data_IF_275790755569
#
_entry.id   IF_275790755569
#
_cell.length_a   1.000
_cell.length_b   1.000
_cell.length_c   1.000
_cell.angle_alpha   90.00
_cell.angle_beta   90.00
_cell.angle_gamma   90.00
#
_symmetry.space_group_name_H-M   'P 1'
#
loop_
_entity.id
_entity.type
_entity.pdbx_description
1 polymer ?
#
# COMPACT_ATOMS: atom_id res chain seq x y z
N UNK A 1 1.99 -9.63 -6.34
CA UNK A 1 2.06 -9.53 -4.94
C UNK A 1 3.75 -9.19 -3.97
N UNK A 2 3.51 -10.64 -3.73
CA UNK A 2 4.96 -10.16 -3.52
C UNK A 2 6.15 -9.77 -3.77
N UNK A 3 6.38 -10.45 -5.17
CA UNK A 3 6.98 -10.05 -5.87
C UNK A 3 6.87 -8.53 -6.21
N UNK A 4 6.09 -8.05 -6.69
CA UNK A 4 5.92 -6.29 -6.78
C UNK A 4 6.02 -5.81 -5.59
N UNK A 5 5.99 -6.02 -4.78
CA UNK A 5 6.39 -5.09 -3.36
C UNK A 5 7.60 -5.36 -3.54
N UNK A 6 8.86 -6.49 -3.59
CA UNK A 6 10.01 -6.52 -3.70
C UNK A 6 10.47 -5.64 -4.55
N UNK A 7 10.25 -5.47 -6.01
CA UNK A 7 10.25 -4.72 -7.11
C UNK A 7 10.19 -3.04 -6.72
N UNK A 8 9.38 -2.57 -5.68
CA UNK A 8 9.29 -1.82 -5.35
C UNK A 8 10.09 -0.86 -4.29
N UNK A 9 10.84 -2.16 -3.55
CA UNK A 9 11.62 -1.96 -2.30
C UNK A 9 13.16 -1.12 -2.55
N UNK A 10 13.43 -0.68 -4.09
CA UNK A 10 14.36 0.62 -4.31
C UNK A 10 13.93 2.21 -4.71
N UNK A 11 12.28 1.56 -4.69
CA UNK A 11 11.84 3.05 -5.03
C UNK A 11 11.63 4.05 -3.73
N UNK A 12 12.18 5.30 -3.51
CA UNK A 12 12.08 6.31 -2.35
C UNK A 12 10.38 6.41 -2.32
N UNK A 13 10.33 6.54 -0.33
CA UNK A 13 9.37 6.78 0.10
C UNK A 13 8.38 8.22 -0.53
N UNK A 14 8.83 8.86 -0.70
CA UNK A 14 8.59 10.07 -1.06
C UNK A 14 8.35 9.93 -2.61
N UNK A 15 8.90 9.50 -3.28
CA UNK A 15 8.26 9.11 -4.63
C UNK A 15 6.93 8.14 -4.85
N UNK A 16 7.53 7.47 -4.16
CA UNK A 16 6.33 6.29 -4.15
C UNK A 16 4.65 7.41 -2.92
N UNK A 17 5.14 7.41 -2.63
CA UNK A 17 3.50 8.67 -1.75
C UNK A 17 2.65 9.39 -3.02
N UNK A 18 4.08 9.99 -3.98
CA UNK A 18 3.27 11.34 -5.17
C UNK A 18 2.91 10.45 -6.13
N UNK A 19 3.34 8.97 -6.08
CA UNK A 19 2.93 8.41 -7.28
C UNK A 19 1.57 7.54 -7.08
N UNK A 20 1.27 7.34 -5.82
CA UNK A 20 -0.02 6.60 -4.61
C UNK A 20 -1.13 8.01 -5.09
N UNK A 21 -0.40 9.03 -4.54
CA UNK A 21 -1.54 10.36 -4.45
C UNK A 21 -2.13 10.53 -5.78
N UNK A 22 -0.96 10.88 -6.70
CA UNK A 22 -1.29 11.27 -8.29
C UNK A 22 -2.46 10.15 -9.02
N UNK A 23 -2.53 8.77 -8.35
CA UNK A 23 -2.89 7.86 -9.74
C UNK A 23 -4.27 6.49 -8.81
N UNK A 24 -4.07 6.82 -7.11
CA UNK A 24 -4.72 6.47 -6.59
C UNK A 24 -6.10 6.28 -6.56
N UNK A 25 -7.23 5.62 -7.47
CA UNK A 25 -8.31 6.04 -7.79
C UNK A 25 -9.33 6.24 -6.34
N UNK A 26 -9.12 5.95 -5.23
CA UNK A 26 -9.67 6.42 -4.34
C UNK A 26 -9.50 7.83 -3.81
N UNK A 27 -8.13 8.24 -3.76
CA UNK A 27 -7.95 9.48 -3.82
C UNK A 27 -8.71 10.35 -5.19
N UNK A 28 -8.42 10.13 -6.14
CA UNK A 28 -8.97 10.39 -7.46
C UNK A 28 -10.62 10.72 -7.06
N UNK A 29 -11.43 9.70 -6.85
CA UNK A 29 -12.51 9.92 -6.49
C UNK A 29 -13.15 11.06 -5.75
N UNK A 30 -12.17 11.30 -4.41
CA UNK A 30 -12.75 11.67 -3.35
C UNK A 30 -12.17 13.31 -3.80
N UNK A 31 -11.30 13.48 -4.65
CA UNK A 31 -10.46 15.08 -4.93
C UNK A 31 -11.39 15.77 -6.48
N UNK A 32 -11.60 14.70 -7.16
CA UNK A 32 -11.86 15.25 -8.56
C UNK A 32 -13.14 14.46 -8.88
N UNK A 33 -13.00 13.18 -8.88
CA UNK A 33 -14.55 12.55 -9.16
C UNK A 33 -15.71 12.71 -8.33
N UNK A 34 -16.35 11.31 -8.24
CA UNK A 34 -17.73 11.18 -7.86
C UNK A 34 -17.55 10.54 -6.62
N UNK A 35 -17.30 10.78 -4.90
CA UNK A 35 -17.10 10.25 -3.61
C UNK A 35 -17.94 9.16 -3.86
N UNK A 36 -17.72 8.22 -3.08
CA UNK A 36 -19.28 6.99 -2.81
C UNK A 36 -19.54 7.60 -1.82
N UNK A 37 -20.73 7.31 -1.57
CA UNK A 37 -21.91 7.20 -0.27
C UNK A 37 -21.35 6.88 0.65
N UNK A 38 -20.73 7.12 1.93
CA UNK A 38 -20.36 6.61 3.07
C UNK A 38 -21.24 6.53 3.76
N UNK A 39 -21.91 5.77 4.66
CA UNK A 39 -22.27 5.07 5.61
C UNK A 39 -22.54 5.28 6.58
N UNK A 40 -21.37 5.63 7.26
CA UNK A 40 -20.58 5.79 8.28
C UNK A 40 -20.04 4.50 9.14
N UNK A 41 -20.83 3.11 8.81
CA UNK A 41 -21.05 1.79 9.58
C UNK A 41 -19.40 1.27 9.21
N UNK A 42 -18.47 0.48 9.87
CA UNK A 42 -17.77 0.13 9.66
C UNK A 42 -17.33 -1.32 8.83
N UNK A 43 -18.51 -2.09 8.72
CA UNK A 43 -18.13 -3.23 7.89
C UNK A 43 -18.61 -2.80 6.18
N UNK A 44 -19.92 -2.13 6.05
CA UNK A 44 -20.44 -1.97 4.57
C UNK A 44 -19.21 -0.80 3.86
N UNK A 45 -18.92 0.11 5.07
CA UNK A 45 -17.45 1.53 4.60
C UNK A 45 -16.12 0.56 4.10
N UNK A 46 -16.08 -0.26 4.78
CA UNK A 46 -15.11 -1.06 4.39
C UNK A 46 -14.80 -2.27 3.09
N UNK A 47 -15.79 -2.65 2.96
CA UNK A 47 -16.68 -3.36 1.98
C UNK A 47 -16.33 -2.50 0.47
N UNK A 48 -16.99 -1.45 0.72
CA UNK A 48 -17.38 -0.78 -0.38
C UNK A 48 -15.63 0.16 -0.88
N UNK A 49 -14.94 0.75 -0.04
CA UNK A 49 -13.32 1.25 -0.13
C UNK A 49 -12.46 -0.09 -0.43
N UNK A 50 -12.53 -1.50 -0.02
CA UNK A 50 -11.79 -2.59 -0.64
C UNK A 50 -12.31 -2.58 -2.12
N UNK A 51 -13.86 -2.81 -2.94
CA UNK A 51 -14.19 -2.65 -4.02
C UNK A 51 -13.38 -1.88 -4.72
N UNK A 52 -13.61 -0.91 -4.62
CA UNK A 52 -12.95 0.44 -5.39
C UNK A 52 -11.58 0.47 -5.69
N UNK A 53 -10.62 -0.45 -4.57
CA UNK A 53 -9.07 -0.58 -4.99
C UNK A 53 -9.15 -1.90 -6.18
N UNK A 54 -10.24 -2.80 -6.62
CA UNK A 54 -10.61 -3.61 -7.92
C UNK A 54 -10.05 -2.82 -8.91
N UNK A 55 -9.36 -2.99 -9.62
CA UNK A 55 -8.56 -2.71 -10.78
C UNK A 55 -8.00 -0.98 -10.48
N UNK A 56 -8.10 -0.35 -9.05
CA UNK A 56 -6.65 0.83 -8.72
C UNK A 56 -5.47 0.44 -9.69
N UNK A 57 -4.88 1.07 -10.72
CA UNK A 57 -3.80 0.98 -10.95
C UNK A 57 -2.45 0.87 -9.95
N UNK A 58 -2.49 1.40 -8.87
CA UNK A 58 -1.01 1.16 -8.01
C UNK A 58 -1.64 0.79 -6.42
N UNK A 59 -2.32 -0.46 -6.76
CA UNK A 59 -2.45 -0.99 -5.83
C UNK A 59 -1.68 -1.50 -5.11
N UNK A 60 -0.58 -2.26 -5.64
CA UNK A 60 0.86 -2.99 -5.18
C UNK A 60 1.34 -1.22 -4.46
N UNK A 61 1.64 -0.41 -4.96
CA UNK A 61 2.46 0.32 -4.86
C UNK A 61 1.42 1.66 -3.34
N UNK A 62 0.33 1.83 -3.57
CA UNK A 62 -0.36 1.57 -2.05
C UNK A 62 0.22 1.06 -1.05
N UNK A 63 -0.35 -0.78 -0.90
CA UNK A 63 -0.06 -1.31 -0.37
C UNK A 63 1.70 -1.51 0.43
N UNK A 64 2.57 -0.89 -0.53
CA UNK A 64 4.12 -0.56 0.02
C UNK A 64 4.15 0.67 0.83
N UNK A 65 3.59 1.92 0.05
CA UNK A 65 3.41 2.99 0.81
C UNK A 65 2.85 2.78 2.17
N UNK A 66 2.02 1.99 2.51
CA UNK A 66 1.61 1.77 3.28
C UNK A 66 2.00 1.11 4.36
N UNK A 67 2.22 0.21 4.19
CA UNK A 67 3.27 -0.91 5.29
C UNK A 67 4.68 -0.02 5.41
N UNK A 68 5.18 1.08 4.61
CA UNK A 68 6.37 1.86 5.26
C UNK A 68 6.20 3.13 6.27
N UNK A 69 4.74 3.32 6.10
CA UNK A 69 4.56 5.07 6.76
C UNK A 69 3.52 4.45 7.88
N UNK A 70 2.47 3.58 7.91
CA UNK A 70 1.67 3.38 8.48
C UNK A 70 1.48 1.97 9.54
N UNK A 71 1.64 1.36 8.81
CA UNK A 71 2.01 -0.27 8.85
C UNK A 71 0.98 -0.56 9.79
N UNK A 72 1.11 -1.02 11.27
CA UNK A 72 0.48 -1.79 12.23
C UNK A 72 -0.72 -0.18 12.66
N UNK A 73 -0.13 1.23 12.75
CA UNK A 73 -0.73 1.92 12.89
C UNK A 73 -2.01 2.90 12.40
N UNK A 74 -1.98 2.44 10.81
CA UNK A 74 -2.85 3.18 10.00
C UNK A 74 -4.67 2.31 10.37
N UNK A 75 -5.51 2.58 9.93
CA UNK A 75 -6.84 3.26 10.04
C UNK A 75 -7.49 2.62 8.39
N UNK A 76 -8.50 1.68 8.00
CA UNK A 76 -9.07 1.59 7.01
C UNK A 76 -8.47 0.95 5.54
N UNK A 77 -8.85 1.05 4.27
CA UNK A 77 -8.61 0.04 3.54
C UNK A 77 -7.34 0.88 2.76
N UNK A 78 -6.42 -0.11 2.56
CA UNK A 78 -4.88 0.24 2.09
C UNK A 78 -4.72 -0.57 0.70
N UNK A 79 -4.65 -0.72 -0.98
CA UNK A 79 -3.83 -1.53 -1.62
C UNK A 79 -4.77 -2.89 -1.31
N UNK A 80 -6.22 -2.88 -1.54
CA UNK A 80 -7.43 -3.78 -0.77
C UNK A 80 -7.40 -4.68 -0.07
N UNK A 81 -6.00 -3.97 1.34
CA UNK A 81 -6.26 -4.77 3.10
C UNK A 81 -6.90 -3.90 3.76
N UNK A 82 -7.61 -4.88 4.34
CA UNK A 82 -8.34 -4.06 5.63
C UNK A 82 -7.50 -3.97 7.09
N UNK A 83 -7.37 -3.40 7.67
CA UNK A 83 -6.40 -3.22 9.24
C UNK A 83 -5.83 -4.52 9.71
N UNK A 84 -6.79 -5.02 9.64
CA UNK A 84 -6.46 -6.87 10.20
C UNK A 84 -5.58 -7.27 9.46
N UNK A 85 -5.69 -7.70 7.75
CA UNK A 85 -5.06 -8.47 7.10
C UNK A 85 -3.98 -7.93 7.36
N UNK A 86 -3.69 -6.41 6.96
CA UNK A 86 -2.63 -5.38 6.96
C UNK A 86 -1.71 -5.65 8.18
N UNK A 87 -2.11 -5.63 9.32
CA UNK A 87 -1.52 -5.99 10.45
C UNK A 87 -1.03 -7.39 10.55
N UNK A 88 -1.36 -7.71 10.18
CA UNK A 88 -0.99 -9.67 10.04
C UNK A 88 0.04 -9.89 9.02
N UNK A 89 0.50 -9.12 7.47
CA UNK A 89 0.73 -9.06 6.68
C UNK A 89 2.58 -7.80 6.85
N UNK A 90 2.05 -7.08 8.13
CA UNK A 90 3.36 -6.14 7.96
C UNK A 90 4.53 -6.93 8.34
N UNK A 91 4.08 -7.66 9.48
CA UNK A 91 5.32 -8.48 10.26
C UNK A 91 6.22 -9.96 9.34
N UNK A 92 5.15 -10.16 8.23
CA UNK A 92 6.37 -11.04 7.26
C UNK A 92 6.68 -10.54 6.17
N UNK A 93 6.34 -8.69 5.78
CA UNK A 93 6.67 -7.89 4.89
C UNK A 93 8.26 -7.37 5.58
N UNK A 94 7.84 -6.69 6.67
CA UNK A 94 8.79 -5.82 7.26
C UNK A 94 10.33 -7.22 7.39
N UNK A 95 9.61 -8.52 7.69
CA UNK A 95 10.90 -9.66 7.76
C UNK A 95 11.71 -9.53 6.53
N UNK A 96 10.97 -9.84 5.32
CA UNK A 96 11.38 -9.87 3.65
C UNK A 96 12.17 -8.91 3.49
N UNK A 97 11.56 -7.13 3.82
CA UNK A 97 12.21 -6.24 3.54
C UNK A 97 13.47 -6.13 3.88
N UNK A 98 13.54 -6.60 4.97
CA UNK A 98 14.96 -6.67 5.56
C UNK A 98 15.92 -7.39 5.30
N UNK A 99 15.84 -8.63 4.74
CA UNK A 99 16.57 -8.93 4.05
C UNK A 99 17.08 -8.95 2.67
N UNK A 100 16.28 -8.00 2.09
CA UNK A 100 16.41 -7.99 0.66
C UNK A 100 17.18 -6.86 0.39
N UNK A 101 17.06 -5.40 1.64
CA UNK A 101 18.31 -4.26 1.48
C UNK A 101 19.41 -4.87 1.78
N UNK A 102 19.59 -5.84 2.85
CA UNK A 102 20.83 -6.44 3.38
C UNK A 102 21.64 -7.03 2.02
N UNK A 103 20.72 -8.33 1.29
CA UNK A 103 20.98 -8.92 -0.31
C UNK A 103 21.75 -7.74 -1.04
N UNK A 104 21.07 -6.04 -1.39
CA UNK A 104 21.21 -5.26 -2.28
C UNK A 104 22.74 -4.76 -1.73
N UNK A 105 22.71 -4.17 -0.78
CA UNK A 105 23.88 -4.01 -0.24
C UNK A 105 25.02 -4.57 -0.23
N UNK A 106 24.94 -5.94 -0.25
CA UNK A 106 26.26 -7.08 -0.33
C UNK A 106 26.53 -6.98 -1.72
N UNK A 107 25.37 -7.21 -2.69
CA UNK A 107 26.16 -6.76 -3.97
C UNK A 107 26.36 -5.68 -4.65
N UNK A 108 26.06 -4.16 -4.40
CA UNK A 108 26.48 -3.06 -4.18
C UNK A 108 28.34 -2.79 -3.97
N UNK A 109 28.11 -3.79 -2.78
CA UNK A 109 30.02 -3.99 -2.50
C UNK A 109 31.17 -4.39 -3.03
N UNK A 110 30.01 -5.77 -3.70
CA UNK A 110 30.70 -6.79 -4.69
C UNK A 110 31.15 -5.58 -6.15
N UNK A 111 30.86 -4.79 -6.51
CA UNK A 111 30.64 -4.34 -8.11
C UNK A 111 31.39 -2.93 -8.16
#
# INVERSE_FOLDING_TARGET
>A
MADELDELAVVPTEVLADWVTARGRCLWELTFGDPPEWTGEDEPDRELATQMCVGCPVRAECLELELRVGGEQSVGVWGALNEEDRRALHAVWARRRRFLLEAMTAEEERS
#
